data_IF_630210460829
#
_entry.id   IF_630210460829
#
_cell.length_a   1.000
_cell.length_b   1.000
_cell.length_c   1.000
_cell.angle_alpha   90.00
_cell.angle_beta   90.00
_cell.angle_gamma   90.00
#
_symmetry.space_group_name_H-M   'P 1'
#
loop_
_entity.id
_entity.type
_entity.pdbx_description
1 polymer ?
#
# COMPACT_ATOMS: atom_id res chain seq x y z
N UNK A 1 -0.92 -18.26 9.52
CA UNK A 1 -1.91 -18.06 9.49
C UNK A 1 -2.65 -17.67 10.24
N UNK A 2 -2.75 -17.13 11.29
CA UNK A 2 -3.86 -16.44 12.19
C UNK A 2 -3.96 -15.30 12.18
N UNK A 3 -4.85 -14.73 11.41
CA UNK A 3 -5.95 -13.66 11.90
C UNK A 3 -6.81 -13.68 12.69
N UNK A 4 -7.16 -15.12 13.02
CA UNK A 4 -8.65 -14.69 13.71
C UNK A 4 -8.19 -14.74 15.61
N UNK A 5 -7.22 -14.67 15.89
CA UNK A 5 -6.72 -13.99 17.52
C UNK A 5 -5.96 -12.89 17.25
N UNK A 6 -6.15 -11.69 18.46
CA UNK A 6 -5.57 -10.93 19.17
C UNK A 6 -3.65 -12.01 18.74
N UNK A 7 -3.32 -10.73 18.04
CA UNK A 7 -1.66 -11.40 17.41
C UNK A 7 -1.09 -10.56 18.98
N UNK A 8 -0.94 -11.49 19.37
CA UNK A 8 0.48 -11.33 20.61
C UNK A 8 1.87 -11.28 20.32
N UNK A 9 1.95 -9.81 19.89
CA UNK A 9 3.55 -9.94 19.59
C UNK A 9 4.81 -10.53 20.66
N UNK A 10 3.93 -10.68 22.01
CA UNK A 10 4.95 -11.66 22.66
C UNK A 10 5.12 -12.61 22.29
N UNK A 11 4.14 -13.79 22.04
CA UNK A 11 3.89 -15.18 21.31
C UNK A 11 5.26 -14.92 20.16
N UNK A 12 5.02 -13.59 19.03
CA UNK A 12 5.85 -13.84 17.93
C UNK A 12 7.00 -13.64 18.58
N UNK A 13 7.27 -12.83 19.19
CA UNK A 13 8.52 -12.31 19.82
C UNK A 13 9.47 -13.15 20.63
N UNK A 14 8.97 -14.10 21.32
CA UNK A 14 9.38 -15.17 22.05
C UNK A 14 9.77 -16.20 21.07
N UNK A 15 8.43 -16.72 19.87
CA UNK A 15 9.00 -17.77 18.59
C UNK A 15 10.21 -17.47 17.63
N UNK A 16 10.54 -16.02 17.86
CA UNK A 16 11.41 -15.90 16.95
C UNK A 16 12.90 -15.30 17.49
N UNK A 17 12.59 -15.44 18.94
CA UNK A 17 14.18 -15.12 19.72
C UNK A 17 14.50 -13.77 20.05
N UNK A 18 13.62 -12.86 19.24
CA UNK A 18 13.67 -11.77 19.83
C UNK A 18 13.07 -11.32 20.45
N UNK A 19 13.51 -9.72 21.10
CA UNK A 19 12.72 -8.89 21.83
C UNK A 19 11.70 -8.02 21.45
N UNK A 20 10.26 -7.85 22.02
CA UNK A 20 9.18 -7.19 21.43
C UNK A 20 10.02 -6.03 20.75
N UNK A 21 10.79 -4.92 21.29
CA UNK A 21 11.09 -3.36 20.55
C UNK A 21 11.76 -3.89 19.65
N UNK A 22 12.50 -5.15 19.54
CA UNK A 22 13.59 -5.81 18.49
C UNK A 22 12.74 -5.65 17.19
N UNK A 23 12.09 -6.58 17.39
CA UNK A 23 10.60 -7.09 16.20
C UNK A 23 9.83 -5.79 15.63
N UNK A 24 9.46 -4.87 16.92
CA UNK A 24 8.69 -3.76 16.02
C UNK A 24 9.73 -3.02 15.48
N UNK A 25 10.99 -2.45 15.61
CA UNK A 25 11.86 -1.70 15.22
C UNK A 25 12.20 -2.21 14.02
N UNK A 26 12.63 -3.46 13.75
CA UNK A 26 12.87 -4.33 12.73
C UNK A 26 12.00 -4.44 11.16
N UNK A 27 10.67 -4.61 11.69
CA UNK A 27 9.31 -4.41 11.26
C UNK A 27 8.99 -3.06 10.16
N UNK A 28 9.27 -1.84 11.53
CA UNK A 28 8.96 -0.91 10.35
C UNK A 28 10.14 -0.02 10.26
N UNK A 29 11.16 -0.86 10.28
CA UNK A 29 12.28 -0.19 8.95
C UNK A 29 12.50 -0.91 7.65
N UNK A 30 12.06 -1.62 7.92
CA UNK A 30 11.41 -2.96 6.55
C UNK A 30 10.24 -2.21 5.92
N UNK A 31 9.48 -2.27 6.64
CA UNK A 31 8.24 -1.65 5.76
C UNK A 31 7.46 -0.66 6.05
N UNK A 32 8.03 0.45 6.45
CA UNK A 32 7.52 1.43 6.84
C UNK A 32 6.12 2.36 7.49
N UNK A 33 5.88 1.03 8.84
CA UNK A 33 4.37 1.37 8.95
C UNK A 33 4.87 0.24 10.57
N UNK A 34 4.12 0.62 11.36
CA UNK A 34 3.96 0.38 12.66
C UNK A 34 3.74 -1.62 12.14
N UNK A 35 3.68 -2.73 13.58
CA UNK A 35 3.31 -4.01 13.49
C UNK A 35 1.34 -3.34 13.45
N UNK A 36 1.30 -2.87 14.51
CA UNK A 36 -0.54 -2.89 14.54
C UNK A 36 -1.14 -1.97 13.57
N UNK A 37 -0.49 -0.95 12.82
CA UNK A 37 -0.96 -0.22 11.67
C UNK A 37 -1.63 -1.77 10.53
N UNK A 38 0.03 -2.49 10.86
CA UNK A 38 -0.11 -3.51 9.13
C UNK A 38 -1.15 -4.24 9.93
N UNK A 39 -1.61 -4.83 11.27
CA UNK A 39 -2.66 -6.19 10.97
C UNK A 39 -3.48 -5.63 11.18
N UNK A 40 -4.09 -3.92 11.89
CA UNK A 40 -5.09 -3.52 11.29
C UNK A 40 -5.72 -3.53 10.49
N UNK A 41 -4.81 -2.96 9.11
CA UNK A 41 -5.06 -2.93 7.87
C UNK A 41 -5.56 -4.25 7.55
N UNK A 42 -4.87 -5.03 7.73
CA UNK A 42 -5.16 -6.56 7.13
C UNK A 42 -6.25 -7.20 7.41
N UNK A 43 -6.76 -6.87 8.85
CA UNK A 43 -7.81 -7.35 9.43
C UNK A 43 -9.16 -6.24 9.03
N UNK A 44 -9.27 -5.33 8.56
CA UNK A 44 -9.91 -4.47 8.06
C UNK A 44 -10.09 -4.58 6.48
N UNK A 45 -9.24 -5.58 5.43
CA UNK A 45 -9.23 -5.99 4.06
C UNK A 45 -9.70 -7.47 4.44
N UNK A 46 -10.03 -8.20 5.16
CA UNK A 46 -10.81 -9.59 5.02
C UNK A 46 -11.86 -9.05 5.53
N UNK A 47 -12.02 -8.20 6.53
CA UNK A 47 -13.29 -7.28 6.81
C UNK A 47 -14.43 -7.43 5.34
N UNK A 48 -13.51 -5.69 4.77
CA UNK A 48 -14.08 -5.86 3.06
C UNK A 48 -14.48 -6.72 2.46
N UNK A 49 -13.46 -7.42 2.32
CA UNK A 49 -14.00 -9.27 1.55
C UNK A 49 -14.86 -10.01 2.07
N UNK A 50 -14.92 -9.83 3.20
CA UNK A 50 -16.35 -10.60 3.67
C UNK A 50 -17.75 -9.59 3.75
N UNK A 51 -18.04 -8.68 3.79
CA UNK A 51 -18.61 -7.85 3.74
C UNK A 51 -19.42 -7.65 1.78
N UNK A 52 -18.66 -7.73 1.49
CA UNK A 52 -18.46 -8.21 -0.10
C UNK A 52 -18.97 -9.65 -0.47
N UNK A 53 -18.30 -10.41 0.14
CA UNK A 53 -18.64 -11.52 -1.05
C UNK A 53 -19.09 -12.85 0.31
N UNK A 54 -19.33 -12.47 1.34
CA UNK A 54 -20.31 -13.34 2.20
C UNK A 54 -21.98 -12.47 2.43
N UNK A 55 -22.78 -13.34 2.93
CA UNK A 55 -24.09 -12.89 3.53
C UNK A 55 -23.89 -12.71 4.97
N UNK A 56 -23.05 -12.51 5.88
CA UNK A 56 -22.42 -12.25 7.47
C UNK A 56 -23.10 -11.33 7.47
N UNK A 57 -23.81 -10.99 8.48
CA UNK A 57 -24.19 -9.69 9.29
C UNK A 57 -22.88 -8.73 9.80
N UNK A 58 -22.96 -7.20 9.95
CA UNK A 58 -21.78 -6.36 10.13
C UNK A 58 -21.22 -7.09 11.39
N UNK A 59 -22.32 -7.71 12.88
CA UNK A 59 -21.60 -7.98 13.94
C UNK A 59 -20.69 -9.27 13.41
N UNK A 60 -21.32 -10.43 12.81
CA UNK A 60 -20.12 -11.59 12.42
C UNK A 60 -18.92 -10.93 11.95
N UNK A 61 -18.91 -10.26 10.93
CA UNK A 61 -17.94 -9.92 10.25
C UNK A 61 -16.79 -9.19 11.09
N UNK A 62 -17.35 -8.35 11.92
CA UNK A 62 -16.51 -7.48 12.99
C UNK A 62 -16.20 -8.86 14.23
N UNK A 63 -16.77 -9.49 14.84
CA UNK A 63 -15.76 -10.68 15.40
C UNK A 63 -14.99 -11.54 14.77
N UNK A 64 -15.55 -11.95 13.33
CA UNK A 64 -14.44 -13.07 12.59
C UNK A 64 -12.88 -11.87 12.68
N UNK A 65 -13.18 -10.95 12.50
CA UNK A 65 -12.11 -9.85 12.44
C UNK A 65 -11.25 -9.17 13.46
N UNK A 66 -11.62 -9.95 14.72
CA UNK A 66 -10.83 -9.60 16.11
C UNK A 66 -11.40 -8.33 16.77
N UNK A 67 -12.39 -7.78 16.27
CA UNK A 67 -13.12 -6.59 16.79
C UNK A 67 -14.17 -7.12 18.24
N UNK A 68 -14.10 -6.93 19.25
CA UNK A 68 -15.20 -6.53 20.36
C UNK A 68 -16.63 -6.28 20.45
N UNK A 69 -16.84 -5.53 19.25
CA UNK A 69 -18.23 -4.75 18.93
C UNK A 69 -18.40 -4.68 17.42
N UNK A 70 -19.21 -4.22 16.93
CA UNK A 70 -19.86 -3.79 15.68
C UNK A 70 -19.07 -2.38 15.38
N UNK A 71 -19.68 -2.04 16.72
CA UNK A 71 -19.14 -0.26 16.92
C UNK A 71 -18.11 0.41 16.68
N UNK A 72 -16.91 -0.97 17.39
CA UNK A 72 -15.45 -0.21 17.22
C UNK A 72 -15.02 -0.99 16.02
N UNK A 73 -15.72 -1.93 15.37
CA UNK A 73 -15.47 -2.07 13.96
C UNK A 73 -15.75 -1.17 13.04
N UNK A 74 -17.16 -0.57 13.33
CA UNK A 74 -17.45 0.00 12.37
C UNK A 74 -16.78 1.60 12.68
N UNK A 75 -16.14 1.90 13.28
CA UNK A 75 -15.42 3.53 13.51
C UNK A 75 -13.79 3.25 13.18
N UNK A 76 -13.28 1.96 13.08
CA UNK A 76 -12.35 1.35 12.74
C UNK A 76 -11.90 1.81 11.17
N UNK A 77 -13.16 0.71 10.63
CA UNK A 77 -14.11 1.07 9.34
C UNK A 77 -13.66 1.95 8.41
N UNK A 78 -14.73 3.00 9.26
CA UNK A 78 -14.54 3.90 8.84
C UNK A 78 -13.66 5.31 8.56
N UNK A 79 -13.43 4.81 9.56
CA UNK A 79 -11.80 5.65 9.62
C UNK A 79 -10.75 5.25 8.36
N UNK A 80 -10.69 4.32 8.02
CA UNK A 80 -9.68 3.63 7.34
C UNK A 80 -10.42 3.75 5.35
N UNK A 81 -11.59 3.51 5.72
CA UNK A 81 -12.06 3.17 3.95
C UNK A 81 -13.20 4.67 4.09
N UNK A 82 -13.51 5.73 4.74
CA UNK A 82 -14.14 6.68 4.52
C UNK A 82 -15.49 6.66 4.59
N UNK A 83 -15.68 5.55 4.38
CA UNK A 83 -17.51 4.72 4.40
C UNK A 83 -17.70 3.86 5.91
N UNK A 84 -18.77 3.56 5.71
CA UNK A 84 -19.44 2.70 6.72
C UNK A 84 -19.41 1.11 6.16
N UNK A 85 -18.85 0.50 6.97
CA UNK A 85 -19.18 -0.91 6.23
C UNK A 85 -20.52 -1.45 5.84
N UNK A 86 -22.07 -0.53 6.27
CA UNK A 86 -22.94 -0.58 5.16
C UNK A 86 -22.33 -0.30 3.73
N UNK A 87 -22.89 0.70 3.55
CA UNK A 87 -22.35 1.38 2.50
C UNK A 87 -21.16 0.71 2.17
N UNK A 88 -20.01 0.29 2.17
CA UNK A 88 -19.35 -0.64 1.52
C UNK A 88 -19.99 -1.60 1.41
N UNK A 89 -20.18 -2.92 1.72
CA UNK A 89 -21.39 -3.69 0.99
C UNK A 89 -22.36 -3.72 -0.02
N UNK A 90 -22.79 -2.37 -0.07
CA UNK A 90 -23.84 -2.01 -0.94
C UNK A 90 -23.25 -1.39 -2.30
N UNK A 91 -22.09 -1.07 -1.98
CA UNK A 91 -21.11 -0.13 -3.44
C UNK A 91 -20.72 -1.83 -4.23
N UNK A 92 -20.98 -3.14 -3.70
CA UNK A 92 -20.36 -4.70 -3.73
C UNK A 92 -18.62 -4.42 -4.66
N UNK A 93 -18.37 -3.63 -4.16
CA UNK A 93 -16.60 -3.40 -4.75
C UNK A 93 -15.59 -3.90 -3.80
N UNK A 94 -14.79 -4.75 -4.15
CA UNK A 94 -13.83 -5.10 -3.17
C UNK A 94 -12.46 -4.41 -3.53
N UNK A 95 -12.20 -3.71 -2.26
CA UNK A 95 -10.70 -2.99 -2.39
C UNK A 95 -9.67 -3.23 -0.81
N UNK A 96 -8.76 -3.94 -1.11
CA UNK A 96 -8.08 -4.24 0.01
C UNK A 96 -7.25 -3.01 0.14
N UNK A 97 -7.06 -2.97 1.51
CA UNK A 97 -6.41 -1.50 2.15
C UNK A 97 -5.07 -1.91 2.37
N UNK A 98 -4.67 -2.77 2.50
CA UNK A 98 -2.98 -4.17 2.40
C UNK A 98 -3.10 -5.23 2.18
N UNK A 99 -2.22 -5.58 1.26
CA UNK A 99 -1.82 -6.95 0.32
C UNK A 99 -0.98 -7.33 1.00
N UNK A 100 -0.71 -8.65 1.61
CA UNK A 100 0.72 -9.03 1.90
C UNK A 100 1.96 -8.66 1.49
N UNK A 101 2.68 -8.42 1.91
CA UNK A 101 4.05 -7.85 1.95
C UNK A 101 5.12 -9.14 1.29
N UNK A 102 5.35 -8.99 0.10
CA UNK A 102 6.15 -10.05 -0.65
C UNK A 102 8.04 -9.25 0.05
N UNK A 103 8.45 -10.14 0.60
CA UNK A 103 10.12 -9.56 1.37
C UNK A 103 10.49 -9.83 0.05
N UNK A 104 11.73 -8.93 -0.65
CA UNK A 104 12.58 -9.30 -1.58
C UNK A 104 13.95 -9.60 -0.70
N UNK A 105 14.34 -10.72 -0.84
CA UNK A 105 15.56 -10.72 -0.32
C UNK A 105 16.83 -10.01 -0.50
N UNK A 106 17.35 -9.30 -1.24
CA UNK A 106 18.19 -8.88 -1.52
C UNK A 106 18.03 -7.15 -1.51
N UNK A 107 17.07 -6.85 -0.69
CA UNK A 107 16.70 -5.17 -0.60
C UNK A 107 18.14 -4.27 0.07
N UNK A 108 19.08 -5.03 0.28
CA UNK A 108 20.04 -4.78 1.64
C UNK A 108 21.46 -4.08 1.12
N UNK A 109 21.72 -4.40 -0.92
CA UNK A 109 22.99 -3.99 -1.26
C UNK A 109 23.05 -2.95 -2.04
N UNK A 110 21.83 -2.88 -2.83
CA UNK A 110 21.60 -2.18 -3.78
C UNK A 110 21.10 -0.23 -3.48
N UNK A 111 22.64 0.77 -3.50
CA UNK A 111 22.60 2.04 -3.72
C UNK A 111 21.96 2.54 -5.11
N UNK A 112 20.73 3.55 -4.82
CA UNK A 112 20.29 3.66 -6.05
C UNK A 112 20.82 5.06 -6.28
N UNK A 113 20.88 5.15 -7.63
CA UNK A 113 21.12 6.84 -8.58
C UNK A 113 20.21 6.91 -9.10
N UNK A 114 20.09 8.45 -10.02
CA UNK A 114 19.17 8.62 -11.12
C UNK A 114 19.46 8.20 -11.98
N UNK A 115 20.49 7.05 -12.56
CA UNK A 115 20.65 6.84 -13.76
C UNK A 115 19.56 4.97 -13.46
N UNK A 116 19.01 4.92 -12.76
CA UNK A 116 18.43 3.88 -12.35
C UNK A 116 16.41 3.97 -12.34
N UNK A 117 16.10 5.58 -12.95
CA UNK A 117 14.85 6.06 -12.76
C UNK A 117 15.08 6.18 -14.27
N UNK A 118 13.85 5.41 -14.95
CA UNK A 118 13.53 5.72 -16.48
C UNK A 118 12.20 5.73 -16.62
N UNK A 119 11.94 6.02 -18.20
CA UNK A 119 10.36 6.62 -18.12
C UNK A 119 9.57 5.08 -17.99
N UNK A 120 8.46 5.43 -17.58
CA UNK A 120 7.42 4.55 -17.48
C UNK A 120 7.13 3.45 -18.77
N UNK A 121 6.99 2.27 -19.11
CA UNK A 121 6.21 1.94 -20.46
C UNK A 121 5.45 1.34 -20.03
N UNK A 122 4.28 0.41 -20.94
CA UNK A 122 2.98 0.06 -20.80
C UNK A 122 2.90 -1.22 -20.34
N UNK A 123 4.03 -1.89 -20.69
CA UNK A 123 4.28 -3.31 -19.65
C UNK A 123 4.71 -3.31 -18.02
N UNK A 124 4.62 -1.71 -17.63
CA UNK A 124 4.76 -1.55 -15.98
C UNK A 124 3.39 -1.30 -15.25
N UNK A 125 2.51 -0.84 -16.23
CA UNK A 125 0.87 -0.63 -15.73
C UNK A 125 0.27 -1.74 -14.92
N UNK A 126 0.78 -3.20 -14.80
CA UNK A 126 0.25 -3.90 -13.97
C UNK A 126 0.60 -3.87 -11.95
N UNK A 127 2.23 -3.18 -12.67
CA UNK A 127 3.19 -3.74 -11.12
C UNK A 127 3.00 -1.59 -10.93
N UNK A 128 2.56 -0.67 -11.29
CA UNK A 128 2.27 0.41 -11.03
C UNK A 128 0.94 0.38 -9.92
N UNK A 129 -0.33 -0.36 -10.80
CA UNK A 129 -0.91 -0.78 -10.12
C UNK A 129 -1.38 -0.97 -8.92
N UNK A 130 -0.56 -2.48 -8.78
CA UNK A 130 0.11 -2.99 -7.42
C UNK A 130 0.90 -1.94 -6.81
N UNK A 131 2.16 -1.24 -6.85
CA UNK A 131 2.46 -0.21 -6.12
C UNK A 131 1.26 0.96 -5.54
N UNK A 132 0.28 1.26 -6.21
CA UNK A 132 -0.59 2.50 -5.95
C UNK A 132 -1.35 1.64 -4.21
N UNK A 133 -1.57 0.35 -5.21
CA UNK A 133 -2.39 -0.02 -4.15
C UNK A 133 -1.65 -0.62 -2.71
N UNK A 134 -0.52 -0.33 -2.27
CA UNK A 134 0.56 -0.55 -1.34
C UNK A 134 0.25 0.94 -0.76
N UNK A 135 0.70 1.83 -1.67
CA UNK A 135 0.85 3.30 -0.79
C UNK A 135 0.03 4.04 -0.50
N UNK A 136 -1.29 4.18 -1.23
CA UNK A 136 -2.58 4.98 -1.03
C UNK A 136 -3.41 4.59 -0.07
N UNK A 137 -3.53 5.55 1.07
CA UNK A 137 -4.47 5.59 1.78
C UNK A 137 -5.69 6.14 1.17
N UNK A 138 -6.96 5.49 2.39
CA UNK A 138 -8.03 5.76 1.82
C UNK A 138 -8.77 5.55 0.45
N UNK A 139 -8.42 4.38 -0.25
CA UNK A 139 -8.48 4.44 -1.45
C UNK A 139 -10.10 3.74 -2.08
N UNK A 140 -10.83 4.06 -1.74
CA UNK A 140 -12.26 3.58 -1.49
C UNK A 140 -13.20 4.69 -2.67
N UNK A 141 -12.49 5.61 -2.70
CA UNK A 141 -13.23 6.95 -4.12
C UNK A 141 -12.63 6.64 -5.52
N UNK A 142 -11.48 6.46 -5.46
CA UNK A 142 -10.76 5.74 -6.39
C UNK A 142 -11.25 4.83 -7.82
N UNK A 143 -11.57 5.13 -8.48
CA UNK A 143 -12.00 4.32 -9.66
C UNK A 143 -11.01 3.29 -9.93
N UNK A 144 -10.52 2.77 -10.22
CA UNK A 144 -9.34 1.98 -10.41
C UNK A 144 -9.36 1.91 -12.28
N UNK A 145 -10.85 1.84 -12.92
CA UNK A 145 -10.24 2.27 -14.15
C UNK A 145 -9.72 3.33 -14.92
N UNK A 146 -10.38 4.18 -14.52
CA UNK A 146 -10.08 5.72 -14.61
C UNK A 146 -8.88 6.29 -14.12
N UNK A 147 -8.38 5.95 -12.71
CA UNK A 147 -6.53 5.99 -12.66
C UNK A 147 -5.63 5.55 -13.19
N UNK A 148 -6.35 3.77 -14.00
CA UNK A 148 -5.38 3.36 -15.20
C UNK A 148 -5.51 3.98 -16.35
N UNK A 149 -6.61 4.35 -17.05
CA UNK A 149 -6.39 5.51 -18.50
C UNK A 149 -5.49 6.98 -17.90
N UNK A 150 -5.85 7.22 -16.65
CA UNK A 150 -4.84 8.38 -17.05
C UNK A 150 -3.47 7.63 -16.63
N UNK A 151 -2.65 6.94 -16.07
CA UNK A 151 -1.40 5.95 -15.72
C UNK A 151 -1.11 5.95 -16.88
N UNK A 152 -2.06 5.20 -17.98
CA UNK A 152 -1.66 5.41 -19.70
C UNK A 152 -1.79 6.10 -20.75
N UNK A 153 -2.51 7.74 -20.38
CA UNK A 153 -2.03 8.90 -21.04
C UNK A 153 -0.76 9.08 -20.82
N UNK A 154 -0.66 9.41 -19.17
CA UNK A 154 0.69 9.77 -18.69
C UNK A 154 1.65 9.43 -19.37
N UNK A 155 1.68 7.96 -19.25
CA UNK A 155 2.73 6.98 -20.20
C UNK A 155 3.13 7.15 -21.79
N UNK A 156 2.08 7.21 -22.00
CA UNK A 156 1.95 7.59 -23.52
C UNK A 156 3.02 9.28 -23.56
N UNK A 157 2.25 10.00 -22.98
CA UNK A 157 3.23 11.59 -22.77
C UNK A 157 4.31 11.33 -22.48
N UNK A 158 5.06 10.53 -21.91
CA UNK A 158 6.42 10.27 -21.51
C UNK A 158 6.42 11.15 -20.00
N UNK A 159 5.20 11.22 -19.19
CA UNK A 159 5.49 12.07 -17.87
C UNK A 159 4.73 11.15 -16.81
N UNK A 160 5.59 9.75 -17.20
CA UNK A 160 6.37 8.96 -16.22
C UNK A 160 7.30 8.49 -15.82
N UNK A 161 7.37 8.07 -14.68
CA UNK A 161 9.01 7.54 -14.25
C UNK A 161 8.79 6.77 -12.90
N UNK A 162 9.91 5.61 -13.25
CA UNK A 162 9.52 4.61 -12.53
C UNK A 162 11.18 3.86 -12.40
N UNK A 163 11.23 3.29 -10.83
CA UNK A 163 12.00 2.55 -10.55
C UNK A 163 11.76 1.61 -10.87
N UNK A 164 13.16 0.20 -10.91
CA UNK A 164 12.47 -1.29 -10.90
C UNK A 164 13.65 -2.12 -10.53
N UNK A 165 13.76 -3.14 -10.26
CA UNK A 165 15.19 -4.21 -9.56
C UNK A 165 14.39 -5.35 -9.61
N UNK A 166 14.35 -6.50 -10.19
CA UNK A 166 14.00 -7.77 -10.28
C UNK A 166 12.54 -7.92 -10.45
N UNK A 167 12.17 -7.15 -11.55
CA UNK A 167 10.78 -6.69 -12.03
C UNK A 167 9.87 -6.47 -11.16
N UNK A 168 10.53 -6.32 -9.72
CA UNK A 168 9.42 -5.20 -8.93
C UNK A 168 9.45 -3.66 -9.21
N UNK A 169 8.53 -3.26 -9.29
CA UNK A 169 8.10 -1.65 -9.17
C UNK A 169 8.42 -1.18 -7.86
N UNK A 170 9.48 -0.62 -7.50
CA UNK A 170 10.15 0.02 -6.60
C UNK A 170 9.78 1.36 -6.28
N UNK A 171 9.39 2.32 -7.20
CA UNK A 171 8.75 3.82 -7.03
C UNK A 171 8.54 3.55 -8.53
N UNK A 172 7.61 4.96 -8.50
CA UNK A 172 7.15 5.63 -9.46
C UNK A 172 6.22 6.69 -9.35
N UNK A 173 6.45 7.47 -10.25
CA UNK A 173 5.99 9.50 -10.15
C UNK A 173 5.11 9.56 -11.71
N UNK A 174 3.83 9.91 -11.53
CA UNK A 174 3.49 10.70 -12.37
C UNK A 174 3.64 12.45 -12.01
N UNK A 175 3.80 13.17 -13.41
CA UNK A 175 3.77 14.74 -12.91
C UNK A 175 3.35 15.35 -14.43
N UNK A 176 2.91 16.84 -14.48
CA UNK A 176 2.33 17.22 -15.23
C UNK A 176 3.26 18.05 -15.56
N UNK A 177 3.35 18.90 -16.62
CA UNK A 177 4.11 20.08 -17.09
C UNK A 177 3.35 21.59 -17.04
N UNK A 178 2.00 21.75 -17.26
CA UNK A 178 1.04 22.61 -17.18
C UNK A 178 -0.21 22.77 -17.35
N UNK A 179 -0.24 22.83 -15.42
CA UNK A 179 0.57 23.66 -15.02
C UNK A 179 1.50 22.73 -14.41
N UNK A 180 2.50 22.83 -13.91
CA UNK A 180 3.72 21.88 -13.11
C UNK A 180 3.61 21.68 -12.05
N UNK A 181 3.31 20.07 -12.07
CA UNK A 181 2.73 18.94 -10.61
C UNK A 181 2.92 18.12 -10.71
N UNK A 182 3.52 17.10 -9.05
CA UNK A 182 3.15 16.12 -9.10
C UNK A 182 2.10 15.80 -9.02
N UNK A 183 1.41 14.17 -9.90
CA UNK A 183 0.04 14.09 -9.56
C UNK A 183 -0.07 12.72 -8.65
N UNK A 184 1.15 12.37 -8.84
CA UNK A 184 1.52 11.01 -7.96
C UNK A 184 2.96 10.92 -8.03
N UNK A 185 3.31 10.25 -6.21
CA UNK A 185 5.13 9.92 -6.37
C UNK A 185 4.59 8.85 -5.43
N UNK A 186 4.61 7.43 -5.37
CA UNK A 186 4.52 6.44 -4.93
C UNK A 186 6.13 5.68 -4.77
N UNK A 187 6.32 5.16 -3.26
CA UNK A 187 7.62 4.61 -3.48
C UNK A 187 6.95 3.06 -2.27
N UNK A 188 7.58 1.94 -2.63
CA UNK A 188 7.74 0.45 -1.84
C UNK A 188 8.08 0.63 -0.97
N UNK A 189 7.16 0.17 0.45
CA UNK A 189 7.04 0.35 1.77
C UNK A 189 8.27 0.07 2.19
N UNK A 190 8.76 -0.70 1.59
CA UNK A 190 10.61 -1.78 2.00
C UNK A 190 11.44 -0.23 1.91
N UNK A 191 11.43 0.16 0.57
CA UNK A 191 12.36 1.35 0.14
C UNK A 191 12.13 2.58 0.91
N UNK A 192 11.01 2.69 1.83
CA UNK A 192 10.75 4.06 1.72
C UNK A 192 12.44 5.46 2.85
N UNK A 193 12.84 4.55 3.02
CA UNK A 193 14.05 5.00 4.29
C UNK A 193 15.12 5.22 3.73
N UNK A 194 15.27 4.88 2.17
CA UNK A 194 16.30 4.94 1.58
C UNK A 194 16.50 6.28 0.14
N UNK A 195 15.88 7.54 0.72
CA UNK A 195 15.82 8.89 0.14
C UNK A 195 15.63 8.94 -1.52
N UNK A 196 14.60 7.90 -1.92
CA UNK A 196 13.80 7.54 -2.93
C UNK A 196 13.06 8.77 -3.92
N UNK A 197 12.41 9.19 -2.57
CA UNK A 197 11.62 10.49 -3.03
C UNK A 197 12.43 11.66 -3.11
N UNK A 198 13.67 11.89 -2.83
CA UNK A 198 14.46 12.96 -3.01
C UNK A 198 15.40 12.37 -4.77
N UNK A 199 15.54 11.55 -4.81
CA UNK A 199 16.32 11.07 -6.28
C UNK A 199 14.79 10.87 -7.55
N UNK A 200 13.83 10.75 -7.34
CA UNK A 200 12.68 11.33 -8.06
C UNK A 200 12.32 12.70 -8.28
N UNK A 201 12.60 13.91 -7.24
CA UNK A 201 12.80 15.01 -7.38
C UNK A 201 13.65 15.61 -8.25
N UNK A 202 14.88 14.99 -7.75
CA UNK A 202 15.92 15.62 -8.33
C UNK A 202 16.13 15.13 -9.71
N UNK A 203 15.46 14.12 -10.19
CA UNK A 203 15.55 13.76 -11.72
C UNK A 203 14.05 14.51 -11.96
N UNK A 204 13.32 14.70 -11.72
CA UNK A 204 12.54 15.80 -12.09
C UNK A 204 12.62 17.02 -12.79
N UNK A 205 13.50 17.73 -11.44
CA UNK A 205 13.98 18.89 -11.97
C UNK A 205 15.15 19.49 -12.71
N UNK A 206 15.55 18.46 -12.98
CA UNK A 206 17.11 18.06 -13.82
C UNK A 206 15.86 17.89 -15.42
N UNK A 207 15.01 17.26 -15.74
CA UNK A 207 14.44 17.36 -16.69
C UNK A 207 13.54 18.69 -17.68
N UNK A 208 12.80 19.39 -16.20
CA UNK A 208 12.22 20.39 -16.30
C UNK A 208 12.92 21.70 -16.65
N UNK A 209 14.05 21.83 -16.59
CA UNK A 209 15.12 22.76 -16.53
C UNK A 209 15.92 22.67 -17.43
#
# INVERSE_FOLDING_TARGET
>A
HHLDGKLDLETIALDSHYSKYHLHRMFTSTTGMTIHDYVQRRQLTEAAKLLVFSRKSILEVALICGYESQQSFSSAFKSMYKITPAEYRNHQEFYPLQLRFTLCRDTKSKEFTRDDICLAEQGDIPAWMELMRLVIDGYPVMNEDDYQKEITKCIREKRGLVLKQNQILIGAMAYSTSPCSIDFLGIHPQYRNRGLQKLFLDMLLNELL
#
